data_IF_356331129998
#
_entry.id   IF_356331129998
#
_cell.length_a   1.000
_cell.length_b   1.000
_cell.length_c   1.000
_cell.angle_alpha   90.00
_cell.angle_beta   90.00
_cell.angle_gamma   90.00
#
_symmetry.space_group_name_H-M   'P 1'
#
loop_
_entity.id
_entity.type
_entity.pdbx_description
1 polymer ?
#
# COMPACT_ATOMS: atom_id res chain seq x y z
N UNK A 1 20.59 24.92 -55.40
CA UNK A 1 22.12 24.50 -54.80
C UNK A 1 22.06 25.16 -53.87
N UNK A 2 21.55 25.70 -53.21
CA UNK A 2 21.60 26.27 -51.13
C UNK A 2 21.75 25.11 -50.57
N UNK A 3 20.86 24.01 -50.74
CA UNK A 3 21.12 22.85 -49.47
C UNK A 3 22.64 21.97 -49.51
N UNK A 4 22.95 22.22 -50.71
CA UNK A 4 24.52 21.13 -50.75
C UNK A 4 25.57 22.20 -49.75
N UNK A 5 25.28 23.77 -50.20
CA UNK A 5 26.44 24.74 -49.28
C UNK A 5 25.88 24.37 -47.42
N UNK A 6 24.82 24.32 -47.13
CA UNK A 6 24.19 24.12 -45.67
C UNK A 6 24.74 22.75 -45.21
N UNK A 7 24.63 21.67 -45.91
CA UNK A 7 24.90 20.21 -45.41
C UNK A 7 26.69 20.68 -44.85
N UNK A 8 27.41 20.61 -46.61
CA UNK A 8 28.90 21.17 -46.25
C UNK A 8 29.55 21.98 -45.20
N UNK A 9 28.57 22.89 -44.65
CA UNK A 9 28.98 24.12 -43.49
C UNK A 9 28.59 23.34 -42.01
N UNK A 10 27.71 22.17 -41.75
CA UNK A 10 27.07 21.54 -40.87
C UNK A 10 28.10 20.71 -40.05
N UNK A 11 28.73 19.65 -41.20
CA UNK A 11 29.65 18.82 -41.59
C UNK A 11 31.24 19.27 -40.77
N UNK A 12 31.17 20.78 -41.19
CA UNK A 12 32.33 21.63 -40.63
C UNK A 12 32.64 21.70 -39.23
N UNK A 13 31.07 21.86 -38.55
CA UNK A 13 30.89 22.48 -37.19
C UNK A 13 30.83 21.43 -36.54
N UNK A 14 30.57 20.02 -36.81
CA UNK A 14 30.22 19.09 -35.79
C UNK A 14 32.17 18.57 -36.01
N UNK A 15 32.56 18.63 -36.94
CA UNK A 15 34.15 18.02 -36.81
C UNK A 15 34.65 19.30 -36.01
N UNK A 16 34.47 20.51 -35.58
CA UNK A 16 34.75 21.40 -34.99
C UNK A 16 34.37 21.23 -33.62
N UNK A 17 33.26 20.64 -32.96
CA UNK A 17 32.78 20.30 -31.96
C UNK A 17 32.94 19.27 -31.56
N UNK A 18 33.69 17.90 -32.19
CA UNK A 18 34.32 17.15 -31.82
C UNK A 18 35.50 17.40 -31.29
N UNK A 19 36.72 17.99 -31.96
CA UNK A 19 37.67 18.21 -31.95
C UNK A 19 38.53 19.25 -30.55
N UNK A 20 36.97 19.98 -30.58
CA UNK A 20 36.95 20.87 -28.78
C UNK A 20 36.57 19.97 -28.02
N UNK A 21 35.38 19.50 -28.14
CA UNK A 21 35.04 18.63 -26.91
C UNK A 21 36.78 17.58 -25.99
N UNK A 22 36.91 16.64 -27.24
CA UNK A 22 38.54 15.84 -27.06
C UNK A 22 39.31 17.01 -26.71
N UNK A 23 39.61 18.06 -26.90
CA UNK A 23 40.82 19.14 -26.79
C UNK A 23 40.61 19.00 -24.82
N UNK A 24 39.08 19.62 -24.64
CA UNK A 24 38.52 19.88 -23.51
C UNK A 24 38.97 18.77 -22.83
N UNK A 25 37.75 17.23 -22.94
CA UNK A 25 38.22 16.56 -22.14
C UNK A 25 39.81 15.64 -21.60
N UNK A 26 40.54 15.71 -22.57
CA UNK A 26 42.42 15.72 -22.71
C UNK A 26 42.56 17.11 -21.72
N UNK A 27 42.31 18.03 -21.22
CA UNK A 27 43.11 19.10 -20.60
C UNK A 27 42.13 19.14 -19.20
N UNK A 28 40.91 18.71 -19.37
CA UNK A 28 40.15 18.64 -17.67
C UNK A 28 40.81 16.84 -17.00
N UNK A 29 41.42 16.32 -18.09
CA UNK A 29 41.70 15.07 -18.05
C UNK A 29 43.08 14.89 -17.11
N UNK A 30 43.83 16.21 -18.05
CA UNK A 30 45.19 16.41 -17.55
C UNK A 30 45.35 17.29 -15.93
N UNK A 31 44.39 18.28 -15.85
CA UNK A 31 44.43 19.35 -14.71
C UNK A 31 43.83 18.35 -13.71
N UNK A 32 43.17 17.19 -13.96
CA UNK A 32 42.41 16.35 -12.81
C UNK A 32 43.72 15.45 -12.13
N UNK A 33 44.74 14.97 -13.54
CA UNK A 33 45.88 14.30 -12.92
C UNK A 33 46.82 14.67 -12.41
N UNK A 34 47.29 16.34 -12.97
CA UNK A 34 47.98 17.64 -11.98
C UNK A 34 47.51 17.70 -10.74
N UNK A 35 46.21 17.73 -10.58
CA UNK A 35 45.53 18.37 -8.88
C UNK A 35 45.74 16.81 -8.11
N UNK A 36 45.32 15.88 -8.88
CA UNK A 36 45.50 14.82 -7.80
C UNK A 36 46.90 14.58 -7.27
N UNK A 37 48.21 14.83 -8.34
CA UNK A 37 49.22 14.93 -7.61
C UNK A 37 49.63 16.29 -6.43
N UNK A 38 48.47 16.96 -6.51
CA UNK A 38 48.90 18.30 -5.56
C UNK A 38 48.03 17.90 -4.17
N UNK A 39 47.39 17.17 -4.48
CA UNK A 39 46.59 16.65 -3.40
C UNK A 39 47.39 16.65 -1.97
N UNK A 40 47.23 17.40 -0.98
CA UNK A 40 48.36 17.07 0.22
C UNK A 40 47.33 15.62 1.10
N UNK A 41 48.78 15.06 1.97
CA UNK A 41 48.15 13.72 2.53
C UNK A 41 47.13 14.34 3.60
N UNK A 42 46.65 15.47 4.34
CA UNK A 42 45.54 16.04 4.47
C UNK A 42 44.13 15.79 4.06
N UNK A 43 44.26 16.36 2.97
CA UNK A 43 43.10 16.43 1.95
C UNK A 43 42.31 15.38 1.51
N UNK A 44 43.40 14.27 1.26
CA UNK A 44 43.00 12.69 1.54
C UNK A 44 42.40 12.06 1.96
N UNK A 45 43.01 12.48 3.17
CA UNK A 45 41.75 12.21 4.80
C UNK A 45 40.92 12.90 4.78
N UNK A 46 40.78 13.85 4.40
CA UNK A 46 38.82 14.52 4.65
C UNK A 46 38.49 13.73 3.80
N UNK A 47 38.85 13.83 2.45
CA UNK A 47 37.95 13.28 1.73
C UNK A 47 37.47 11.56 2.19
N UNK A 48 38.13 10.99 2.37
CA UNK A 48 38.11 10.05 2.34
C UNK A 48 37.00 9.56 3.75
N UNK A 49 37.21 10.94 5.00
CA UNK A 49 36.45 10.82 5.95
C UNK A 49 34.92 11.15 6.05
N UNK A 50 34.57 12.02 4.39
CA UNK A 50 33.68 13.09 4.02
C UNK A 50 32.68 11.62 3.28
N UNK A 51 33.70 10.82 2.43
CA UNK A 51 33.49 9.63 1.61
C UNK A 51 32.54 8.43 2.79
N UNK A 52 32.94 8.01 3.52
CA UNK A 52 32.57 7.76 4.76
C UNK A 52 31.37 8.11 5.49
N UNK A 53 31.26 8.98 5.52
CA UNK A 53 29.86 9.29 6.00
C UNK A 53 29.01 9.52 5.33
N UNK A 54 28.89 9.98 3.94
CA UNK A 54 28.04 10.10 2.76
C UNK A 54 27.27 8.58 2.74
N UNK A 55 28.92 7.61 2.63
CA UNK A 55 28.69 6.13 2.80
C UNK A 55 27.42 5.65 4.16
N UNK A 56 28.22 6.12 5.08
CA UNK A 56 27.52 5.84 6.61
C UNK A 56 25.74 6.43 6.24
N UNK A 57 25.09 7.39 5.81
CA UNK A 57 24.11 7.87 6.15
C UNK A 57 23.20 7.52 4.62
N UNK A 58 23.97 7.24 3.71
CA UNK A 58 22.75 6.03 2.32
C UNK A 58 22.53 4.89 3.28
N UNK A 59 23.78 3.95 3.58
CA UNK A 59 23.52 3.03 4.43
C UNK A 59 22.13 2.66 5.33
N UNK A 60 22.54 4.27 6.42
CA UNK A 60 21.41 4.32 7.36
C UNK A 60 20.01 4.76 6.93
N UNK A 61 20.09 5.57 5.73
CA UNK A 61 18.84 5.94 5.48
C UNK A 61 18.24 4.67 4.12
N UNK A 62 18.63 3.47 3.62
CA UNK A 62 18.22 2.81 2.78
C UNK A 62 17.32 1.68 4.48
N UNK A 63 18.23 1.29 5.29
CA UNK A 63 18.15 0.66 6.72
C UNK A 63 16.76 0.66 7.16
N UNK A 64 16.45 2.82 7.12
CA UNK A 64 15.69 3.43 7.94
C UNK A 64 14.08 3.23 7.10
N UNK A 65 14.45 3.04 5.75
CA UNK A 65 13.41 3.41 4.75
C UNK A 65 12.58 1.63 4.64
N UNK A 66 13.46 0.71 4.65
CA UNK A 66 13.15 -0.61 4.97
C UNK A 66 12.53 -1.36 5.95
N UNK A 67 12.85 -1.21 7.27
CA UNK A 67 12.47 -1.40 8.42
C UNK A 67 10.90 -0.27 8.39
N UNK A 68 10.75 0.91 7.76
CA UNK A 68 9.77 1.37 7.76
C UNK A 68 8.47 0.76 6.83
N UNK A 69 9.09 0.51 5.53
CA UNK A 69 7.96 -0.16 4.52
C UNK A 69 7.87 -1.38 4.86
N UNK A 70 8.63 -2.00 5.15
CA UNK A 70 8.07 -3.56 6.35
C UNK A 70 7.04 -3.92 7.65
N UNK A 71 7.28 -2.53 8.15
CA UNK A 71 6.26 -2.02 9.59
C UNK A 71 4.91 -1.52 8.78
N UNK A 72 4.89 -0.81 8.43
CA UNK A 72 3.83 -0.40 7.38
C UNK A 72 3.35 -1.54 6.59
N UNK A 73 3.87 -2.35 5.59
CA UNK A 73 3.36 -3.88 5.14
C UNK A 73 2.84 -4.56 6.18
N UNK A 74 3.21 -4.65 7.00
CA UNK A 74 2.59 -5.70 7.86
C UNK A 74 1.24 -5.25 8.47
N UNK A 75 1.19 -3.89 8.96
CA UNK A 75 0.16 -3.41 9.52
C UNK A 75 -1.30 -3.59 8.41
N UNK A 76 -0.78 -2.73 7.39
CA UNK A 76 -1.86 -2.84 6.44
C UNK A 76 -2.25 -4.04 5.89
N UNK A 77 -1.22 -5.24 6.14
CA UNK A 77 -2.04 -7.31 5.75
C UNK A 77 -3.02 -6.92 6.85
N UNK A 78 -2.85 -6.74 8.32
CA UNK A 78 -3.94 -7.25 9.85
C UNK A 78 -5.17 -6.05 9.44
N UNK A 79 -5.42 -5.25 8.69
CA UNK A 79 -6.31 -4.21 8.38
C UNK A 79 -6.99 -5.27 7.31
N UNK A 80 -6.36 -5.39 6.53
CA UNK A 80 -7.29 -6.18 5.36
C UNK A 80 -7.99 -7.73 5.46
N UNK A 81 -7.13 -8.05 6.40
CA UNK A 81 -7.29 -9.30 6.54
C UNK A 81 -8.64 -9.28 7.83
N UNK A 82 -8.54 -7.86 8.54
CA UNK A 82 -9.95 -7.84 9.19
C UNK A 82 -11.26 -7.16 8.36
N UNK A 83 -10.70 -6.54 7.73
CA UNK A 83 -12.22 -5.90 6.56
C UNK A 83 -12.37 -6.81 5.58
N UNK A 84 -11.98 -8.17 5.50
CA UNK A 84 -12.23 -9.43 4.64
C UNK A 84 -13.45 -10.17 5.29
N UNK A 85 -12.69 -10.59 7.30
CA UNK A 85 -13.85 -11.16 7.61
C UNK A 85 -14.55 -10.21 7.90
N UNK A 86 -14.86 -9.08 8.05
CA UNK A 86 -16.20 -8.54 8.11
C UNK A 86 -17.30 -8.49 7.02
N UNK A 87 -16.24 -8.57 5.80
CA UNK A 87 -16.86 -8.96 4.16
C UNK A 87 -17.82 -10.02 4.31
N UNK A 88 -16.98 -10.74 4.90
CA UNK A 88 -17.56 -12.42 4.91
C UNK A 88 -18.64 -12.51 5.89
N UNK A 89 -18.85 -12.29 6.60
CA UNK A 89 -19.62 -11.87 8.21
C UNK A 89 -20.82 -11.25 7.49
N UNK A 90 -20.79 -10.30 6.73
CA UNK A 90 -21.72 -9.74 6.14
C UNK A 90 -22.65 -10.05 5.06
N UNK A 91 -21.46 -10.74 4.21
CA UNK A 91 -22.05 -11.99 2.98
C UNK A 91 -23.36 -12.65 3.02
N UNK A 92 -22.34 -13.89 4.76
CA UNK A 92 -23.50 -14.57 5.44
C UNK A 92 -24.53 -14.01 5.85
N UNK A 93 -24.18 -12.90 6.60
CA UNK A 93 -25.65 -12.64 7.38
C UNK A 93 -26.87 -11.89 6.35
N UNK A 94 -26.75 -11.37 5.31
CA UNK A 94 -26.91 -11.02 3.82
C UNK A 94 -27.61 -12.03 3.07
N UNK A 95 -27.00 -13.33 2.81
CA UNK A 95 -27.55 -14.92 2.30
C UNK A 95 -28.20 -15.13 3.35
N UNK A 96 -28.50 -15.37 4.83
CA UNK A 96 -29.44 -15.61 5.84
C UNK A 96 -30.45 -14.51 5.28
N UNK A 97 -30.58 -13.36 5.42
CA UNK A 97 -31.56 -11.90 5.37
C UNK A 97 -32.93 -12.73 4.15
N UNK A 98 -31.60 -13.00 2.95
CA UNK A 98 -32.64 -12.96 1.65
C UNK A 98 -33.62 -14.67 1.68
N UNK A 99 -32.63 -15.51 2.46
CA UNK A 99 -32.85 -16.97 2.51
C UNK A 99 -34.20 -16.56 3.59
N UNK A 100 -34.45 -16.15 4.48
CA UNK A 100 -35.08 -15.19 5.00
C UNK A 100 -36.32 -14.85 4.65
N UNK A 101 -36.52 -13.68 3.83
CA UNK A 101 -37.31 -12.93 2.96
C UNK A 101 -37.37 -14.01 1.83
N UNK A 102 -37.07 -14.35 1.18
CA UNK A 102 -37.59 -15.41 0.12
C UNK A 102 -38.67 -16.73 0.48
N UNK A 103 -38.81 -16.55 2.35
CA UNK A 103 -39.11 -17.77 2.76
C UNK A 103 -38.42 -19.29 2.32
N UNK A 104 -37.46 -19.37 2.49
CA UNK A 104 -36.52 -20.21 1.51
C UNK A 104 -36.70 -21.65 2.74
N UNK A 105 -37.24 -22.87 2.30
CA UNK A 105 -37.35 -24.19 2.92
C UNK A 105 -36.64 -24.73 3.50
N UNK A 106 -36.94 -24.57 5.17
CA UNK A 106 -36.01 -24.99 6.14
C UNK A 106 -34.64 -26.56 5.98
N UNK A 107 -35.69 -27.12 5.29
CA UNK A 107 -35.40 -28.35 4.93
C UNK A 107 -34.13 -28.70 3.65
N UNK A 108 -33.63 -27.56 3.06
CA UNK A 108 -32.80 -27.77 2.38
C UNK A 108 -31.49 -27.37 2.98
N UNK A 109 -30.44 -28.54 2.30
CA UNK A 109 -29.35 -28.50 3.02
C UNK A 109 -28.50 -27.17 3.06
N UNK A 110 -28.51 -26.32 1.85
CA UNK A 110 -27.91 -24.96 1.97
C UNK A 110 -28.38 -24.13 2.75
N UNK A 111 -29.63 -24.22 3.04
CA UNK A 111 -30.20 -22.85 4.33
C UNK A 111 -30.00 -23.70 5.51
N UNK A 112 -30.07 -25.18 5.95
CA UNK A 112 -29.66 -25.66 7.28
C UNK A 112 -27.99 -25.14 7.54
N UNK A 113 -27.31 -24.97 6.40
CA UNK A 113 -25.45 -24.83 6.72
C UNK A 113 -25.65 -23.43 6.74
N UNK A 114 -25.82 -22.43 5.77
CA UNK A 114 -26.26 -21.20 6.60
C UNK A 114 -26.45 -20.73 7.87
N UNK A 115 -27.60 -21.50 8.13
CA UNK A 115 -28.01 -21.60 9.35
C UNK A 115 -27.15 -21.68 10.29
N UNK A 116 -26.35 -22.74 10.07
CA UNK A 116 -25.60 -23.37 11.06
C UNK A 116 -24.50 -22.23 11.40
N UNK A 117 -23.52 -21.93 10.15
CA UNK A 117 -22.26 -21.43 10.13
C UNK A 117 -22.92 -19.96 10.82
N UNK A 118 -23.83 -19.20 10.67
CA UNK A 118 -24.41 -17.80 11.03
C UNK A 118 -25.41 -17.82 12.28
N UNK A 119 -25.20 -19.22 13.05
CA UNK A 119 -26.50 -19.35 14.56
C UNK A 119 -25.52 -18.31 15.55
N UNK A 120 -23.78 -18.98 15.63
CA UNK A 120 -23.39 -18.40 16.55
C UNK A 120 -22.92 -16.98 16.53
N UNK A 121 -23.29 -16.23 15.72
CA UNK A 121 -22.86 -14.69 14.95
C UNK A 121 -24.66 -13.78 15.48
N UNK A 122 -25.69 -14.92 15.44
CA UNK A 122 -26.99 -14.06 15.25
C UNK A 122 -27.19 -14.70 16.64
N UNK A 123 -27.35 -15.28 17.58
CA UNK A 123 -27.73 -15.74 18.69
C UNK A 123 -27.75 -14.44 19.97
N UNK A 124 -27.24 -13.76 19.97
CA UNK A 124 -26.88 -12.69 21.09
C UNK A 124 -28.14 -11.54 20.15
N UNK A 125 -28.28 -11.54 18.99
CA UNK A 125 -29.52 -10.70 18.56
C UNK A 125 -30.99 -10.94 18.21
N UNK A 126 -30.73 -12.55 18.97
CA UNK A 126 -32.12 -13.61 18.83
C UNK A 126 -33.26 -13.02 20.23
N UNK A 127 -34.29 -12.38 19.74
CA UNK A 127 -35.30 -12.12 20.57
C UNK A 127 -34.77 -10.49 21.33
N UNK A 128 -34.00 -9.62 20.91
CA UNK A 128 -34.15 -8.47 21.17
C UNK A 128 -34.85 -7.65 20.62
N UNK A 129 -35.46 -7.81 19.20
CA UNK A 129 -36.62 -7.16 18.84
C UNK A 129 -37.89 -8.21 18.41
N UNK A 130 -39.14 -8.18 19.06
CA UNK A 130 -39.92 -8.59 17.92
C UNK A 130 -40.21 -9.17 16.81
N UNK A 131 -40.14 -9.99 16.05
CA UNK A 131 -40.08 -10.49 14.61
C UNK A 131 -41.48 -11.13 14.37
N UNK A 132 -42.15 -10.15 13.88
CA UNK A 132 -43.56 -10.43 13.27
C UNK A 132 -43.46 -11.79 12.42
N UNK A 133 -43.73 -13.06 12.31
CA UNK A 133 -43.88 -13.85 11.52
C UNK A 133 -45.18 -13.51 10.32
N UNK A 134 -45.24 -12.59 9.51
CA UNK A 134 -46.32 -12.46 8.89
C UNK A 134 -46.86 -13.91 7.98
N UNK A 135 -48.42 -13.74 7.90
CA UNK A 135 -48.77 -15.00 7.42
C UNK A 135 -48.50 -15.30 5.98
N UNK A 136 -48.11 -16.60 5.83
CA UNK A 136 -46.69 -16.76 5.03
C UNK A 136 -45.46 -17.31 4.82
N UNK A 137 -45.03 -17.35 6.02
CA UNK A 137 -43.95 -18.14 6.22
C UNK A 137 -43.24 -16.82 6.12
N UNK A 138 -43.02 -15.76 5.46
CA UNK A 138 -42.27 -14.49 5.50
C UNK A 138 -42.10 -13.78 7.12
N UNK A 139 -40.93 -14.23 7.47
CA UNK A 139 -40.03 -13.33 8.43
C UNK A 139 -39.67 -12.26 8.64
N UNK A 140 -40.25 -11.30 8.60
CA UNK A 140 -39.51 -10.14 8.82
C UNK A 140 -38.29 -9.62 10.26
N UNK A 141 -36.83 -10.23 9.37
CA UNK A 141 -35.72 -10.91 10.38
C UNK A 141 -35.31 -9.30 10.37
N UNK A 142 -36.04 -8.47 11.12
CA UNK A 142 -35.87 -7.11 11.93
C UNK A 142 -34.61 -7.27 12.93
N UNK A 143 -34.45 -8.54 13.12
CA UNK A 143 -32.88 -8.88 14.02
C UNK A 143 -31.74 -9.10 13.39
N UNK A 144 -31.91 -9.72 12.03
CA UNK A 144 -30.94 -9.88 10.88
C UNK A 144 -30.26 -8.15 10.42
N UNK A 145 -31.37 -7.68 10.56
CA UNK A 145 -31.04 -6.52 9.81
C UNK A 145 -30.33 -5.59 10.78
N UNK A 146 -30.86 -5.22 12.13
CA UNK A 146 -30.00 -5.35 13.42
C UNK A 146 -28.48 -5.80 13.67
N UNK A 147 -28.25 -7.20 13.07
CA UNK A 147 -27.19 -7.89 13.55
C UNK A 147 -26.22 -7.38 12.26
N UNK A 148 -26.34 -6.66 11.17
CA UNK A 148 -25.94 -6.39 10.24
C UNK A 148 -25.34 -5.06 10.41
N UNK A 149 -26.37 -4.12 11.33
CA UNK A 149 -25.95 -2.67 11.51
C UNK A 149 -24.93 -2.81 12.97
N UNK A 150 -25.01 -3.93 13.37
CA UNK A 150 -24.14 -3.36 14.55
C UNK A 150 -22.59 -4.27 14.38
N UNK A 151 -22.79 -5.16 13.29
CA UNK A 151 -21.47 -5.66 12.82
C UNK A 151 -20.40 -4.45 11.88
N UNK A 152 -21.59 -3.28 11.34
CA UNK A 152 -20.80 -2.15 10.34
C UNK A 152 -20.96 -1.44 11.13
N UNK A 153 -20.86 -1.10 12.57
CA UNK A 153 -20.64 0.25 13.61
C UNK A 153 -19.05 -0.78 14.07
N UNK A 154 -19.06 -1.94 14.95
CA UNK A 154 -17.77 -2.56 15.08
C UNK A 154 -16.95 -2.41 14.26
N UNK A 155 -16.91 -2.78 13.02
CA UNK A 155 -15.97 -3.20 12.00
C UNK A 155 -15.31 -1.62 11.44
N UNK A 156 -16.41 -0.59 11.32
CA UNK A 156 -15.89 0.95 11.39
C UNK A 156 -15.22 0.97 12.57
N UNK A 157 -15.39 1.19 13.90
CA UNK A 157 -14.73 0.88 15.51
C UNK A 157 -13.31 0.49 15.23
N UNK A 158 -13.27 -1.05 14.89
CA UNK A 158 -11.92 -1.59 14.73
C UNK A 158 -10.92 -1.26 13.53
N UNK A 159 -11.59 -0.35 12.21
CA UNK A 159 -10.72 0.21 11.57
C UNK A 159 -10.30 1.25 11.57
N UNK A 160 -11.07 2.24 12.41
CA UNK A 160 -10.62 3.25 13.24
C UNK A 160 -9.42 3.61 13.75
N UNK A 161 -9.67 2.60 15.32
CA UNK A 161 -8.32 1.88 15.65
C UNK A 161 -7.44 1.52 15.61
N UNK A 162 -7.56 0.73 14.56
CA UNK A 162 -6.13 -0.15 13.18
C UNK A 162 -5.94 1.12 12.50
N UNK A 163 -6.61 2.57 11.86
CA UNK A 163 -5.50 3.09 11.37
C UNK A 163 -5.38 4.53 12.56
N UNK A 164 -6.18 4.65 14.04
CA UNK A 164 -5.17 5.15 14.96
C UNK A 164 -3.90 4.94 15.56
N UNK A 165 -3.85 3.40 15.33
CA UNK A 165 -2.68 2.69 16.19
C UNK A 165 -1.39 3.62 14.85
N UNK A 166 -2.14 2.88 13.31
CA UNK A 166 -0.88 3.29 12.77
C UNK A 166 -0.11 4.46 12.28
N UNK A 167 -1.43 5.28 12.36
CA UNK A 167 -1.08 6.83 12.51
C UNK A 167 -0.15 7.44 13.16
N UNK A 168 -0.36 6.67 14.95
CA UNK A 168 0.70 7.42 15.71
C UNK A 168 1.96 6.69 15.33
N UNK A 169 2.35 6.31 13.81
CA UNK A 169 4.11 5.29 13.99
C UNK A 169 4.78 6.07 13.19
N UNK A 170 3.37 7.00 12.57
CA UNK A 170 4.07 8.24 11.50
C UNK A 170 4.53 8.98 11.66
N UNK A 171 4.07 9.97 12.50
CA UNK A 171 5.04 10.89 13.42
C UNK A 171 6.32 10.53 14.16
N UNK A 172 7.55 10.95 13.20
CA UNK A 172 8.71 10.86 13.40
C UNK A 172 9.00 12.44 12.79
#
# INVERSE_FOLDING_TARGET
>A
MEDNKLAADEARREVQHESIKAQVESEVNAEIAARADRTTPTEAAELEQVAGEFRGKAINEVVETEREVERARGMARVSQVVDYIFYLIYGLLGIRLLLALLAARSSAGFVQFIYGVTDPLYAPFRGIVASPRAEGGYTLALPIVIAIIVYALLHLGINGLLRLIAHRKTEI
#
